data_IF_865752256473
#
_entry.id   IF_865752256473
#
_cell.length_a   1.000
_cell.length_b   1.000
_cell.length_c   1.000
_cell.angle_alpha   90.00
_cell.angle_beta   90.00
_cell.angle_gamma   90.00
#
_symmetry.space_group_name_H-M   'P 1'
#
loop_
_entity.id
_entity.type
_entity.pdbx_description
1 polymer ?
#
# COMPACT_ATOMS: atom_id res chain seq x y z
N UNK A 1 -45.02 56.92 27.62
CA UNK A 1 -44.50 56.66 28.34
C UNK A 1 -44.40 54.53 28.06
N UNK A 2 -44.53 54.61 26.47
CA UNK A 2 -44.03 53.11 25.48
C UNK A 2 -42.71 53.58 24.92
N UNK A 3 -42.51 54.71 24.57
CA UNK A 3 -41.46 55.04 24.15
C UNK A 3 -40.24 54.57 24.46
N UNK A 4 -39.82 55.31 25.86
CA UNK A 4 -38.50 55.15 26.80
C UNK A 4 -37.98 54.07 26.45
N UNK A 5 -38.94 52.76 27.13
CA UNK A 5 -38.09 51.55 27.41
C UNK A 5 -37.53 50.70 25.98
N UNK A 6 -37.93 51.01 24.87
CA UNK A 6 -37.58 50.17 23.97
C UNK A 6 -35.99 51.21 23.17
N UNK A 7 -36.14 52.22 23.55
CA UNK A 7 -35.06 53.53 23.55
C UNK A 7 -33.82 52.62 24.35
N UNK A 8 -34.08 52.19 25.55
CA UNK A 8 -33.43 52.21 26.37
C UNK A 8 -32.52 50.46 26.33
N UNK A 9 -33.61 49.26 25.75
CA UNK A 9 -33.07 48.13 25.48
C UNK A 9 -32.52 48.54 23.97
N UNK A 10 -32.60 49.60 22.90
CA UNK A 10 -31.60 49.41 21.94
C UNK A 10 -30.56 49.65 22.15
N UNK A 11 -30.58 50.82 23.12
CA UNK A 11 -29.02 51.40 23.43
C UNK A 11 -28.02 50.70 24.29
N UNK A 12 -28.47 49.63 25.10
CA UNK A 12 -27.79 48.70 26.12
C UNK A 12 -27.46 47.67 24.26
N UNK A 13 -28.22 47.13 24.24
CA UNK A 13 -27.83 45.56 22.58
C UNK A 13 -26.79 46.67 21.80
N UNK A 14 -26.93 47.96 21.30
CA UNK A 14 -25.58 48.74 20.92
C UNK A 14 -24.46 48.53 21.34
N UNK A 15 -24.50 48.96 22.48
CA UNK A 15 -23.55 49.10 23.51
C UNK A 15 -22.85 47.54 23.40
N UNK A 16 -23.96 46.74 23.87
CA UNK A 16 -22.97 45.34 23.76
C UNK A 16 -22.31 44.54 22.94
N UNK A 17 -23.10 44.78 21.61
CA UNK A 17 -22.94 44.84 20.33
C UNK A 17 -21.68 45.31 19.91
N UNK A 18 -21.19 46.53 19.79
CA UNK A 18 -19.85 47.14 19.82
C UNK A 18 -18.71 46.60 20.66
N UNK A 19 -19.34 45.99 22.37
CA UNK A 19 -18.04 46.02 23.13
C UNK A 19 -17.95 44.49 22.44
N UNK A 20 -18.64 43.57 22.20
CA UNK A 20 -18.21 42.29 21.72
C UNK A 20 -17.76 42.33 20.14
N UNK A 21 -18.08 43.31 19.02
CA UNK A 21 -17.42 43.47 17.86
C UNK A 21 -15.62 43.81 18.14
N UNK A 22 -15.77 44.58 18.99
CA UNK A 22 -14.31 44.89 19.05
C UNK A 22 -13.66 43.67 19.84
N UNK A 23 -13.97 42.84 20.58
CA UNK A 23 -13.15 41.90 21.50
C UNK A 23 -12.83 40.74 20.27
N UNK A 24 -14.08 40.39 19.20
CA UNK A 24 -13.79 39.57 18.39
C UNK A 24 -12.70 40.31 17.26
N UNK A 25 -12.45 41.68 17.12
CA UNK A 25 -11.77 42.23 16.55
C UNK A 25 -10.10 41.70 16.92
N UNK A 26 -10.11 41.87 18.22
CA UNK A 26 -8.74 41.83 18.92
C UNK A 26 -8.20 40.35 19.22
N UNK A 27 -9.82 39.66 19.26
CA UNK A 27 -9.02 38.13 19.37
C UNK A 27 -8.54 37.25 18.34
N UNK A 28 -9.21 38.09 17.07
CA UNK A 28 -8.61 37.33 15.54
C UNK A 28 -7.39 38.30 15.49
N UNK A 29 -6.96 39.37 15.70
CA UNK A 29 -5.90 40.03 15.64
C UNK A 29 -4.60 39.18 16.40
N UNK A 30 -5.09 38.87 17.58
CA UNK A 30 -3.52 37.76 18.53
C UNK A 30 -3.86 36.41 18.03
N UNK A 31 -4.51 35.96 17.34
CA UNK A 31 -4.62 34.70 16.58
C UNK A 31 -3.66 34.93 15.48
N UNK A 32 -3.07 35.66 15.01
CA UNK A 32 -2.46 35.88 13.77
C UNK A 32 -0.88 36.15 14.01
N UNK A 33 -1.09 37.33 14.96
CA UNK A 33 -0.33 38.20 15.98
C UNK A 33 0.51 38.78 17.22
N UNK A 34 1.52 38.65 17.34
CA UNK A 34 2.80 38.01 17.17
C UNK A 34 2.86 36.88 16.62
N UNK A 35 3.81 36.67 15.34
CA UNK A 35 4.08 35.24 14.92
C UNK A 35 5.24 34.14 15.47
N UNK A 36 5.81 35.14 16.78
CA UNK A 36 6.87 34.46 17.28
C UNK A 36 6.08 34.88 19.00
N UNK A 37 6.06 33.83 19.76
CA UNK A 37 5.77 34.43 20.80
C UNK A 37 7.23 33.44 21.68
N UNK A 38 7.40 33.99 23.27
CA UNK A 38 8.31 33.48 23.98
C UNK A 38 7.54 31.73 24.88
N UNK A 39 8.67 30.73 24.66
CA UNK A 39 7.98 29.46 24.79
C UNK A 39 7.21 29.23 25.99
N UNK A 40 7.39 30.65 27.40
CA UNK A 40 6.93 30.73 28.70
C UNK A 40 5.05 31.04 28.12
N UNK A 41 4.52 31.74 27.39
CA UNK A 41 3.11 32.24 26.82
C UNK A 41 2.58 31.17 25.93
N UNK A 42 1.75 30.76 26.70
CA UNK A 42 1.09 30.08 25.69
C UNK A 42 0.12 31.17 24.61
N UNK A 43 -0.70 31.18 23.48
CA UNK A 43 -1.21 31.74 22.62
C UNK A 43 -2.83 32.14 23.31
N UNK A 44 -3.11 31.39 23.90
CA UNK A 44 -4.66 30.97 23.93
C UNK A 44 -4.30 32.28 25.64
N UNK A 45 -3.61 32.14 26.52
CA UNK A 45 -3.33 32.82 27.71
C UNK A 45 -3.32 34.51 27.14
N UNK A 46 -2.42 35.18 26.15
CA UNK A 46 -2.53 36.29 25.61
C UNK A 46 -3.50 36.50 25.09
N UNK A 47 -4.01 36.15 24.11
CA UNK A 47 -5.58 35.97 23.32
C UNK A 47 -7.03 36.19 24.56
N UNK A 48 -6.93 35.41 25.61
CA UNK A 48 -7.81 35.90 26.61
C UNK A 48 -7.36 36.75 27.40
N UNK A 49 -6.30 37.72 27.78
CA UNK A 49 -5.52 38.83 28.59
C UNK A 49 -6.05 40.06 27.70
N UNK A 50 -5.66 39.99 26.24
CA UNK A 50 -5.88 40.84 25.41
C UNK A 50 -6.87 40.83 24.75
N UNK A 51 -8.44 40.59 25.02
CA UNK A 51 -9.75 40.34 24.92
C UNK A 51 -10.30 41.10 26.51
N UNK A 52 -10.21 40.57 27.45
CA UNK A 52 -10.45 41.22 28.39
C UNK A 52 -9.08 42.77 29.06
N UNK A 53 -8.15 42.96 28.93
CA UNK A 53 -7.51 44.22 28.89
C UNK A 53 -8.68 45.42 27.85
N UNK A 54 -9.13 44.57 26.90
CA UNK A 54 -9.54 45.70 26.00
C UNK A 54 -10.94 46.12 26.15
N UNK A 55 -11.71 45.14 27.20
CA UNK A 55 -13.42 45.97 27.56
C UNK A 55 -13.67 47.25 28.39
N UNK A 56 -12.86 47.47 29.18
CA UNK A 56 -12.82 48.70 29.62
C UNK A 56 -12.92 49.99 28.12
N UNK A 57 -12.21 49.81 27.67
CA UNK A 57 -11.56 50.34 26.37
C UNK A 57 -12.60 50.40 25.25
N UNK A 58 -13.69 49.07 24.90
CA UNK A 58 -14.43 48.97 24.25
C UNK A 58 -15.59 49.78 24.87
N UNK A 59 -16.08 49.46 25.89
CA UNK A 59 -17.18 49.98 26.86
C UNK A 59 -17.09 51.48 26.77
N UNK A 60 -15.91 52.27 27.03
CA UNK A 60 -15.79 53.50 26.68
C UNK A 60 -15.89 54.23 25.19
N UNK A 61 -15.36 53.74 24.32
CA UNK A 61 -15.62 53.99 23.30
C UNK A 61 -17.60 53.57 22.71
N UNK A 62 -17.74 52.79 22.98
CA UNK A 62 -19.39 52.21 23.30
C UNK A 62 -20.00 53.34 23.86
N UNK A 63 -19.77 53.93 24.96
CA UNK A 63 -20.84 54.99 25.83
C UNK A 63 -20.58 56.50 25.28
N UNK A 64 -19.64 56.90 24.27
CA UNK A 64 -19.06 58.04 23.69
C UNK A 64 -19.98 57.67 22.67
N UNK A 65 -19.64 56.71 21.90
CA UNK A 65 -20.52 56.58 20.16
C UNK A 65 -22.75 57.30 20.93
N UNK A 66 -22.78 56.28 21.81
CA UNK A 66 -24.12 56.40 22.39
C UNK A 66 -24.47 57.71 23.06
N UNK A 67 -23.72 58.26 23.28
CA UNK A 67 -24.13 60.02 24.32
C UNK A 67 -23.34 61.30 23.52
N UNK A 68 -23.13 60.72 22.20
CA UNK A 68 -22.50 62.11 21.22
C UNK A 68 -23.56 62.99 21.53
N UNK A 69 -24.67 62.81 21.46
CA UNK A 69 -26.43 64.07 21.25
C UNK A 69 -26.96 64.21 22.99
N UNK A 70 -26.02 63.99 23.98
CA UNK A 70 -26.00 64.15 25.31
C UNK A 70 -25.79 65.38 25.72
N UNK A 71 -26.81 66.18 26.37
CA UNK A 71 -26.61 67.73 27.08
C UNK A 71 -25.56 67.69 28.23
N UNK A 72 -25.57 66.84 28.83
CA UNK A 72 -24.22 66.27 29.43
C UNK A 72 -23.65 65.29 29.37
N UNK A 73 -21.94 65.19 29.36
CA UNK A 73 -21.23 64.18 29.96
C UNK A 73 -21.63 62.95 30.40
N UNK A 74 -21.59 61.90 29.57
CA UNK A 74 -21.77 60.50 30.13
C UNK A 74 -21.35 60.71 32.24
N UNK A 75 -20.11 60.69 32.09
CA UNK A 75 -19.26 60.88 33.20
C UNK A 75 -19.47 61.65 34.19
N UNK A 76 -20.29 62.70 34.27
CA UNK A 76 -21.15 63.63 35.30
C UNK A 76 -22.25 62.76 36.21
N UNK A 77 -22.83 62.18 35.00
CA UNK A 77 -24.23 61.46 35.05
C UNK A 77 -23.81 60.34 36.16
N UNK A 78 -24.09 60.21 37.28
CA UNK A 78 -24.22 59.09 37.66
C UNK A 78 -24.48 57.93 37.77
N UNK A 79 -25.74 58.05 37.12
CA UNK A 79 -26.56 56.39 36.79
C UNK A 79 -25.95 55.60 35.57
N UNK A 80 -25.39 56.90 34.05
CA UNK A 80 -24.51 56.75 33.45
C UNK A 80 -23.45 55.98 33.73
N UNK A 81 -22.49 56.62 34.19
CA UNK A 81 -21.00 56.18 35.16
C UNK A 81 -21.31 54.75 35.87
N UNK A 82 -22.85 54.83 36.98
CA UNK A 82 -23.14 53.74 37.33
C UNK A 82 -23.31 52.24 35.74
N UNK A 83 -23.48 52.51 35.03
CA UNK A 83 -24.00 51.25 33.91
C UNK A 83 -22.87 51.71 32.93
N UNK A 84 -21.61 52.40 32.95
CA UNK A 84 -20.60 52.22 32.81
C UNK A 84 -19.94 50.77 33.32
N UNK A 85 -19.92 51.07 35.02
CA UNK A 85 -19.25 50.25 35.73
C UNK A 85 -19.45 48.77 35.71
N UNK A 86 -21.29 48.25 35.52
CA UNK A 86 -21.35 47.67 35.08
C UNK A 86 -21.71 46.54 34.40
N UNK A 87 -21.31 47.50 33.06
CA UNK A 87 -20.74 46.90 31.40
C UNK A 87 -19.40 46.14 31.17
N UNK A 88 -18.68 47.15 31.82
CA UNK A 88 -16.89 46.52 32.34
C UNK A 88 -16.93 45.14 33.07
N UNK A 89 -17.63 44.93 34.17
CA UNK A 89 -17.87 43.94 35.10
C UNK A 89 -18.80 42.64 34.30
N UNK A 90 -19.98 43.09 33.68
CA UNK A 90 -20.44 42.05 32.23
C UNK A 90 -19.74 41.52 31.32
N UNK A 91 -18.70 42.47 30.58
CA UNK A 91 -17.52 42.28 30.03
C UNK A 91 -16.79 41.59 30.26
N UNK A 92 -15.91 41.72 31.68
CA UNK A 92 -15.27 40.91 32.18
C UNK A 92 -15.24 39.78 32.23
N UNK A 93 -16.60 39.53 32.93
CA UNK A 93 -17.47 37.90 33.41
C UNK A 93 -17.25 37.12 32.66
N UNK A 94 -17.67 37.70 30.94
CA UNK A 94 -18.10 37.02 29.92
C UNK A 94 -16.72 36.37 28.71
N UNK A 95 -16.23 37.92 29.07
CA UNK A 95 -15.13 37.50 28.29
C UNK A 95 -14.34 36.22 27.56
N UNK A 96 -14.23 35.31 29.24
CA UNK A 96 -13.14 34.15 29.03
C UNK A 96 -14.30 33.49 28.49
N UNK A 97 -15.58 33.11 28.65
CA UNK A 97 -16.44 32.32 27.94
C UNK A 97 -16.84 32.48 26.60
N UNK A 98 -16.02 33.56 25.95
CA UNK A 98 -15.91 33.88 24.26
C UNK A 98 -14.61 33.85 23.72
N UNK A 99 -13.64 33.42 24.43
CA UNK A 99 -12.37 33.04 24.20
C UNK A 99 -12.08 31.96 24.46
N UNK A 100 -12.53 31.04 25.39
CA UNK A 100 -12.71 29.51 25.75
C UNK A 100 -13.13 29.01 24.44
N UNK A 101 -14.66 29.45 24.25
CA UNK A 101 -15.51 29.11 22.98
C UNK A 101 -15.06 28.53 21.74
N UNK A 102 -13.89 30.19 21.48
CA UNK A 102 -13.25 30.44 20.11
C UNK A 102 -12.18 29.45 19.88
N UNK A 103 -11.65 29.48 21.36
CA UNK A 103 -10.45 28.51 21.26
C UNK A 103 -10.32 26.79 21.27
N UNK A 104 -11.92 26.87 21.81
CA UNK A 104 -12.40 24.75 21.67
C UNK A 104 -12.66 24.64 20.16
N UNK A 105 -13.48 25.61 19.64
CA UNK A 105 -13.86 25.44 18.11
C UNK A 105 -12.54 25.33 17.35
N UNK A 106 -11.32 25.97 17.72
CA UNK A 106 -10.08 25.91 17.15
C UNK A 106 -9.22 24.50 16.84
N UNK A 107 -8.94 24.11 18.71
CA UNK A 107 -8.70 22.97 19.03
C UNK A 107 -9.72 21.82 18.31
N UNK A 108 -10.36 21.64 18.09
CA UNK A 108 -11.73 20.53 17.49
C UNK A 108 -11.49 20.48 16.00
N UNK A 109 -11.45 21.72 15.67
CA UNK A 109 -11.16 21.59 14.20
C UNK A 109 -9.99 21.53 13.82
N UNK A 110 -8.50 21.41 14.15
CA UNK A 110 -7.31 21.23 13.75
C UNK A 110 -7.50 19.36 14.43
N UNK A 111 -7.87 19.07 15.11
CA UNK A 111 -8.22 17.35 15.57
C UNK A 111 -9.34 16.66 14.53
N UNK A 112 -10.31 17.24 13.84
CA UNK A 112 -10.77 16.70 12.81
C UNK A 112 -10.13 16.88 11.93
N UNK A 113 -9.74 17.79 11.41
CA UNK A 113 -8.32 17.79 10.39
C UNK A 113 -7.27 16.60 9.96
N UNK A 114 -6.98 16.61 11.42
CA UNK A 114 -5.73 15.76 11.61
C UNK A 114 -6.13 14.32 11.56
N UNK A 115 -7.14 13.90 11.80
CA UNK A 115 -7.95 12.68 12.19
C UNK A 115 -7.95 12.04 10.64
N UNK A 116 -8.53 13.57 9.74
CA UNK A 116 -9.05 13.33 8.43
C UNK A 116 -8.16 13.02 7.67
N UNK A 117 -6.95 13.63 7.48
CA UNK A 117 -5.71 12.89 6.95
C UNK A 117 -5.13 12.00 7.07
N UNK A 118 -5.27 11.58 8.89
CA UNK A 118 -5.05 9.93 9.09
C UNK A 118 -5.67 8.93 8.25
N UNK A 119 -7.04 9.21 8.21
CA UNK A 119 -7.87 8.24 7.66
C UNK A 119 -7.21 8.36 5.74
N UNK A 120 -7.38 9.55 5.04
CA UNK A 120 -6.92 9.60 4.06
C UNK A 120 -5.59 8.62 3.58
N UNK A 121 -4.54 9.10 4.37
CA UNK A 121 -2.98 8.49 4.61
C UNK A 121 -3.36 6.77 4.67
N UNK A 122 -4.07 6.46 5.59
CA UNK A 122 -4.39 4.93 6.06
C UNK A 122 -4.95 4.00 4.40
N UNK A 123 -6.16 4.65 3.87
CA UNK A 123 -6.76 4.35 2.46
C UNK A 123 -5.38 4.18 1.40
N UNK A 124 -5.09 5.60 1.11
CA UNK A 124 -3.99 5.32 0.16
C UNK A 124 -2.98 4.17 0.57
N UNK A 125 -2.13 3.97 1.61
CA UNK A 125 -1.45 3.19 2.01
C UNK A 125 -2.61 1.79 1.85
N UNK A 126 -3.32 1.07 1.72
CA UNK A 126 -4.23 0.16 1.90
C UNK A 126 -4.51 0.06 0.66
N UNK A 127 -4.61 1.09 -0.40
CA UNK A 127 -4.92 1.37 -2.17
C UNK A 127 -3.72 0.44 -2.39
N UNK A 128 -2.39 1.58 -1.89
CA UNK A 128 -1.02 0.99 -2.63
C UNK A 128 -0.48 -0.34 -2.56
N UNK A 129 -1.07 -1.00 -1.36
CA UNK A 129 -0.26 -2.10 -0.83
C UNK A 129 -1.16 -3.38 -1.50
N UNK A 130 -2.75 -3.20 -1.99
CA UNK A 130 -3.83 -3.69 -2.65
C UNK A 130 -3.37 -3.76 -4.54
N UNK A 131 -2.72 -2.49 -4.67
CA UNK A 131 -1.89 -2.61 -5.93
C UNK A 131 -0.58 -3.27 -6.18
N UNK A 132 0.24 -2.86 -5.61
CA UNK A 132 1.73 -3.61 -5.41
C UNK A 132 1.16 -5.12 -4.85
N UNK A 133 0.12 -5.66 -4.63
CA UNK A 133 0.12 -7.15 -4.65
C UNK A 133 -0.56 -7.68 -6.09
N UNK A 134 -1.70 -6.72 -6.48
CA UNK A 134 -2.55 -7.32 -8.30
C UNK A 134 -1.13 -7.30 -8.56
N UNK A 135 -0.33 -6.29 -8.94
CA UNK A 135 0.43 -6.13 -9.88
C UNK A 135 1.61 -7.41 -9.60
N UNK A 136 1.99 -8.13 -8.12
CA UNK A 136 2.84 -9.03 -8.22
C UNK A 136 1.93 -10.58 -8.61
N UNK A 137 0.98 -10.33 -8.58
CA UNK A 137 -0.01 -11.82 -8.88
C UNK A 137 -0.21 -11.50 -10.44
N UNK A 138 -0.08 -10.52 -11.06
CA UNK A 138 -0.19 -10.36 -12.58
C UNK A 138 1.09 -10.76 -13.36
N UNK A 139 2.42 -10.35 -12.62
CA UNK A 139 3.55 -10.99 -13.11
C UNK A 139 4.20 -12.17 -12.43
N UNK A 140 3.23 -12.86 -11.99
CA UNK A 140 3.33 -14.23 -11.51
C UNK A 140 2.75 -15.49 -13.14
N UNK A 141 1.82 -14.80 -13.20
CA UNK A 141 1.36 -15.82 -15.28
C UNK A 141 2.07 -15.01 -16.02
N UNK A 142 2.68 -15.24 -16.95
CA UNK A 142 3.90 -14.58 -18.23
C UNK A 142 2.98 -14.09 -18.95
N UNK A 143 2.79 -12.99 -19.13
CA UNK A 143 0.92 -12.61 -19.99
C UNK A 143 1.44 -13.01 -21.49
N UNK A 144 2.76 -12.90 -21.67
CA UNK A 144 3.16 -13.10 -23.42
C UNK A 144 3.18 -14.49 -23.47
N UNK A 145 2.96 -15.48 -22.89
CA UNK A 145 2.97 -16.84 -23.05
C UNK A 145 1.28 -17.02 -23.04
N UNK A 146 0.64 -16.51 -22.19
CA UNK A 146 -1.18 -17.21 -22.20
C UNK A 146 -1.40 -15.96 -23.61
N UNK A 147 -1.51 -15.01 -24.41
CA UNK A 147 -1.62 -14.63 -25.13
C UNK A 147 -1.12 -14.99 -26.45
N UNK A 148 0.25 -15.45 -26.65
CA UNK A 148 0.67 -15.95 -27.50
C UNK A 148 -0.09 -17.27 -27.84
N UNK A 149 -0.06 -18.24 -25.76
CA UNK A 149 -1.45 -19.27 -26.36
C UNK A 149 -2.80 -19.26 -26.91
N UNK A 150 -3.24 -18.33 -26.56
CA UNK A 150 -4.56 -18.06 -27.12
C UNK A 150 -4.33 -17.30 -28.41
N UNK A 151 -3.57 -16.68 -29.33
CA UNK A 151 -3.13 -16.54 -30.49
C UNK A 151 -3.30 -18.33 -31.35
N UNK A 152 -2.53 -18.85 -30.62
CA UNK A 152 -2.20 -20.62 -31.11
C UNK A 152 -3.71 -20.89 -31.27
N UNK A 153 -4.35 -20.74 -30.01
CA UNK A 153 -5.40 -21.66 -30.14
C UNK A 153 -6.68 -20.91 -31.30
N UNK A 154 -6.64 -19.71 -31.62
CA UNK A 154 -7.42 -18.94 -32.28
C UNK A 154 -7.06 -19.36 -33.78
N UNK A 155 -5.72 -19.31 -34.06
CA UNK A 155 -5.10 -19.84 -35.52
C UNK A 155 -5.61 -21.38 -35.66
N UNK A 156 -5.62 -22.26 -34.62
CA UNK A 156 -6.29 -23.48 -34.89
C UNK A 156 -7.79 -23.82 -35.29
N UNK A 157 -9.01 -22.75 -34.59
CA UNK A 157 -9.76 -22.53 -34.87
C UNK A 157 -10.30 -22.18 -36.16
N UNK A 158 -9.25 -20.96 -36.85
CA UNK A 158 -9.67 -20.44 -37.75
C UNK A 158 -9.46 -21.46 -39.27
N UNK A 159 -8.01 -22.62 -39.02
CA UNK A 159 -8.03 -23.40 -39.75
C UNK A 159 -8.65 -24.62 -39.52
N UNK A 160 -9.79 -24.87 -38.92
CA UNK A 160 -10.73 -25.74 -38.51
C UNK A 160 -9.79 -27.24 -37.99
N UNK A 161 -8.74 -26.81 -37.35
CA UNK A 161 -8.17 -28.07 -36.74
C UNK A 161 -8.80 -27.86 -35.38
N UNK A 162 -9.07 -29.96 -35.62
CA UNK A 162 -9.44 -30.56 -34.40
C UNK A 162 -9.15 -30.57 -33.15
N UNK A 163 -7.71 -29.90 -32.87
CA UNK A 163 -6.20 -29.92 -31.94
C UNK A 163 -6.83 -28.42 -31.25
N UNK A 164 -7.84 -27.50 -31.93
CA UNK A 164 -8.15 -26.29 -30.71
C UNK A 164 -8.90 -26.62 -29.54
N UNK A 165 -9.60 -27.46 -29.59
CA UNK A 165 -10.47 -27.97 -28.78
C UNK A 165 -9.25 -28.42 -27.51
N UNK A 166 -8.29 -28.89 -27.95
CA UNK A 166 -7.41 -30.21 -26.94
C UNK A 166 -6.59 -28.83 -26.30
N UNK A 167 -5.96 -27.92 -27.23
CA UNK A 167 -4.76 -27.30 -26.85
C UNK A 167 -5.83 -26.24 -25.63
N UNK A 168 -7.12 -25.89 -25.88
CA UNK A 168 -7.60 -24.85 -25.45
C UNK A 168 -8.04 -25.57 -23.53
N UNK A 169 -8.41 -27.00 -23.33
CA UNK A 169 -8.55 -27.51 -22.18
C UNK A 169 -7.73 -27.84 -21.56
N UNK A 170 -5.84 -28.04 -22.37
CA UNK A 170 -4.96 -28.06 -21.63
C UNK A 170 -4.47 -26.61 -21.11
N UNK A 171 -4.59 -25.41 -21.85
CA UNK A 171 -4.53 -23.95 -21.26
C UNK A 171 -6.07 -23.52 -20.17
N UNK A 172 -6.66 -24.64 -20.24
CA UNK A 172 -7.88 -24.21 -18.92
C UNK A 172 -7.64 -25.24 -17.27
N UNK A 173 -6.70 -26.57 -18.10
CA UNK A 173 -6.27 -27.15 -16.97
C UNK A 173 -5.18 -26.39 -16.28
N UNK A 174 -4.54 -25.69 -17.27
CA UNK A 174 -3.15 -25.20 -16.73
C UNK A 174 -3.50 -23.82 -15.31
N UNK A 175 -4.13 -23.28 -16.10
CA UNK A 175 -5.01 -21.60 -15.04
C UNK A 175 -5.59 -22.30 -14.37
N UNK A 176 -6.46 -23.53 -13.88
CA UNK A 176 -6.54 -23.88 -13.09
C UNK A 176 -6.08 -24.28 -12.06
N UNK A 177 -4.96 -24.87 -11.96
CA UNK A 177 -3.68 -25.39 -11.25
C UNK A 177 -2.83 -24.38 -10.96
N UNK A 178 -2.48 -23.10 -11.60
CA UNK A 178 -1.93 -22.29 -11.26
C UNK A 178 -2.29 -20.78 -10.66
N UNK A 179 -3.43 -20.37 -10.68
CA UNK A 179 -4.70 -19.57 -9.59
C UNK A 179 -4.71 -19.74 -8.44
N UNK A 180 -4.82 -21.12 -7.79
CA UNK A 180 -4.82 -21.20 -6.06
C UNK A 180 -3.18 -20.80 -5.80
N UNK A 181 -2.41 -21.55 -6.34
CA UNK A 181 -0.65 -21.29 -6.38
C UNK A 181 -0.56 -20.02 -6.25
N UNK A 182 -0.94 -18.22 -6.78
CA UNK A 182 -0.52 -17.68 -6.87
C UNK A 182 -1.15 -17.07 -5.54
N UNK A 183 -1.93 -17.36 -4.64
CA UNK A 183 -2.67 -16.28 -3.05
C UNK A 183 -2.31 -17.48 -2.15
N UNK A 184 -0.98 -18.50 -2.53
CA UNK A 184 -0.80 -19.10 -1.02
C UNK A 184 0.63 -18.87 -0.68
N UNK A 185 1.41 -18.86 0.63
CA UNK A 185 2.38 -18.69 1.05
C UNK A 185 3.71 -19.91 0.66
N UNK A 186 2.78 -20.83 1.02
CA UNK A 186 3.52 -22.29 0.69
C UNK A 186 2.45 -23.11 -0.24
N UNK A 187 3.08 -24.27 -1.04
CA UNK A 187 2.65 -25.40 -1.89
C UNK A 187 2.92 -26.25 -1.56
N UNK A 188 2.54 -27.85 -1.92
CA UNK A 188 3.00 -28.79 -1.88
C UNK A 188 3.71 -29.12 -3.33
N UNK A 189 4.40 -30.02 -2.65
CA UNK A 189 5.25 -30.76 -4.73
C UNK A 189 4.70 -31.22 -5.22
N UNK A 190 3.22 -31.96 -4.73
CA UNK A 190 2.31 -32.73 -5.49
C UNK A 190 1.60 -31.94 -6.13
N UNK A 191 0.83 -30.26 -5.79
CA UNK A 191 0.73 -28.74 -6.88
C UNK A 191 1.30 -28.48 -7.75
N UNK A 192 3.13 -28.33 -7.32
CA UNK A 192 4.17 -27.99 -8.14
C UNK A 192 4.15 -29.04 -9.39
N UNK A 193 4.04 -30.31 -9.15
CA UNK A 193 4.23 -30.89 -10.44
C UNK A 193 2.69 -30.77 -10.86
N UNK A 194 1.39 -31.33 -10.12
CA UNK A 194 0.33 -30.86 -10.96
C UNK A 194 0.90 -30.05 -12.23
N UNK A 195 1.01 -28.37 -11.44
CA UNK A 195 0.95 -27.57 -12.57
C UNK A 195 2.28 -27.74 -13.77
N UNK A 196 3.29 -28.33 -13.28
CA UNK A 196 4.10 -28.51 -14.18
C UNK A 196 3.88 -29.20 -14.98
N UNK A 197 3.34 -30.67 -15.15
CA UNK A 197 2.70 -31.23 -15.76
C UNK A 197 1.54 -30.50 -17.07
N UNK A 198 0.80 -30.08 -16.48
CA UNK A 198 0.15 -28.93 -17.32
C UNK A 198 0.50 -28.25 -18.32
N UNK A 199 1.04 -27.38 -18.05
CA UNK A 199 2.56 -26.40 -18.62
C UNK A 199 3.20 -27.08 -19.42
N UNK A 200 3.79 -28.39 -19.36
CA UNK A 200 4.55 -29.18 -19.76
C UNK A 200 3.51 -29.72 -21.04
N UNK A 201 2.59 -30.51 -21.02
CA UNK A 201 1.55 -30.99 -21.76
C UNK A 201 0.85 -29.80 -22.80
N UNK A 202 0.87 -28.43 -22.37
CA UNK A 202 0.64 -27.30 -22.97
C UNK A 202 1.34 -26.85 -23.94
N UNK A 203 2.77 -26.96 -24.01
CA UNK A 203 4.34 -26.96 -24.56
C UNK A 203 4.51 -27.97 -25.19
N UNK A 204 4.40 -29.31 -25.24
CA UNK A 204 4.09 -29.95 -25.88
C UNK A 204 3.10 -30.71 -26.93
N UNK A 205 2.13 -30.05 -26.90
CA UNK A 205 0.79 -29.74 -28.19
C UNK A 205 1.34 -28.48 -28.89
N UNK A 206 2.19 -27.48 -28.48
CA UNK A 206 2.49 -26.56 -29.32
C UNK A 206 3.40 -26.94 -30.05
N UNK A 207 4.66 -27.73 -30.02
CA UNK A 207 5.62 -28.44 -30.01
C UNK A 207 5.83 -30.02 -30.29
N UNK A 208 4.80 -30.75 -31.12
CA UNK A 208 4.38 -32.37 -30.67
C UNK A 208 6.07 -33.16 -31.19
N UNK A 209 6.95 -32.25 -31.81
CA UNK A 209 8.06 -32.75 -32.95
C UNK A 209 9.24 -32.59 -32.17
N UNK A 210 9.29 -31.68 -31.12
CA UNK A 210 10.04 -30.70 -30.56
C UNK A 210 10.75 -30.81 -29.10
N UNK A 211 9.13 -31.35 -28.55
CA UNK A 211 9.33 -31.21 -26.97
C UNK A 211 9.02 -32.36 -26.36
N UNK A 212 9.67 -33.37 -25.81
CA UNK A 212 9.55 -34.53 -25.00
C UNK A 212 10.16 -34.22 -23.69
N UNK A 213 9.01 -35.01 -22.53
CA UNK A 213 9.33 -34.75 -21.43
C UNK A 213 9.29 -35.79 -20.14
N UNK A 214 10.06 -36.42 -19.45
CA UNK A 214 9.53 -37.48 -18.04
C UNK A 214 9.59 -36.19 -16.92
N UNK A 215 8.61 -36.92 -16.12
CA UNK A 215 8.58 -36.38 -14.81
C UNK A 215 8.72 -37.78 -13.71
N UNK A 216 9.63 -37.77 -12.83
CA UNK A 216 10.47 -39.08 -11.91
C UNK A 216 10.35 -38.45 -10.26
N UNK A 217 9.01 -38.78 -9.72
CA UNK A 217 9.24 -38.67 -8.42
C UNK A 217 9.02 -39.33 -7.51
N UNK A 218 9.63 -39.16 -6.24
CA UNK A 218 9.63 -40.38 -4.73
C UNK A 218 7.87 -39.81 -4.47
N UNK A 219 7.61 -40.79 -4.38
CA UNK A 219 6.08 -40.61 -3.28
C UNK A 219 5.86 -39.75 -2.09
N UNK A 220 6.96 -39.83 -1.56
CA UNK A 220 7.37 -39.58 -0.19
C UNK A 220 7.91 -37.64 -0.13
N UNK A 221 8.32 -37.70 -1.38
CA UNK A 221 8.13 -36.15 -1.46
C UNK A 221 7.20 -35.25 -1.79
N UNK A 222 5.94 -35.97 -2.15
CA UNK A 222 4.94 -35.09 -3.09
C UNK A 222 4.16 -34.06 -1.35
N UNK A 223 4.33 -34.23 0.06
CA UNK A 223 4.23 -33.99 0.52
C UNK A 223 4.95 -32.54 1.12
N UNK A 224 5.90 -32.62 0.65
CA UNK A 224 6.74 -31.55 1.02
C UNK A 224 6.46 -30.50 0.65
N UNK A 225 6.20 -29.18 1.42
CA UNK A 225 5.82 -28.10 1.05
C UNK A 225 7.09 -27.06 0.56
N UNK A 226 7.13 -26.56 -0.44
CA UNK A 226 8.21 -25.32 -1.19
C UNK A 226 7.59 -23.73 -1.48
N UNK A 227 8.17 -22.92 -1.70
CA UNK A 227 7.57 -21.68 -2.36
C UNK A 227 6.43 -21.92 -3.62
N UNK A 228 5.59 -21.22 -3.83
CA UNK A 228 4.87 -21.57 -4.97
C UNK A 228 5.24 -21.32 -6.00
N UNK A 229 5.56 -21.93 -7.64
CA UNK A 229 6.02 -21.34 -8.42
C UNK A 229 7.54 -21.90 -8.95
N UNK A 230 7.98 -22.71 -7.55
CA UNK A 230 9.00 -22.80 -7.81
C UNK A 230 9.50 -24.53 -9.05
N UNK A 231 9.02 -24.85 -9.36
CA UNK A 231 9.40 -26.03 -10.46
C UNK A 231 9.02 -25.85 -11.61
N UNK A 232 7.67 -24.69 -11.40
CA UNK A 232 7.02 -24.03 -12.51
C UNK A 232 8.33 -23.17 -13.34
N UNK A 233 8.83 -22.26 -12.32
CA UNK A 233 10.38 -21.28 -12.77
C UNK A 233 11.52 -22.03 -13.49
N UNK A 234 11.18 -23.33 -12.78
CA UNK A 234 12.93 -24.34 -13.44
C UNK A 234 12.55 -25.00 -14.88
N UNK A 235 10.78 -25.28 -15.08
CA UNK A 235 10.65 -25.77 -16.14
C UNK A 235 10.05 -24.45 -17.25
N UNK A 236 10.23 -23.73 -17.00
CA UNK A 236 9.97 -22.04 -18.02
C UNK A 236 11.23 -21.96 -18.08
N UNK A 237 12.28 -21.88 -17.89
CA UNK A 237 13.69 -21.44 -18.09
C UNK A 237 13.93 -23.04 -19.15
N UNK A 238 13.51 -23.97 -18.69
CA UNK A 238 14.46 -24.81 -19.83
C UNK A 238 13.56 -25.14 -20.68
N UNK A 239 12.16 -24.69 -20.85
CA UNK A 239 11.82 -24.54 -22.05
C UNK A 239 12.07 -23.60 -23.25
N UNK A 240 12.23 -22.41 -22.41
CA UNK A 240 12.00 -20.91 -22.91
C UNK A 240 13.74 -21.12 -23.42
N UNK A 241 14.48 -21.11 -22.75
CA UNK A 241 16.27 -21.06 -22.69
C UNK A 241 16.38 -22.21 -23.77
N UNK A 242 16.32 -23.73 -23.28
CA UNK A 242 16.51 -24.71 -23.68
C UNK A 242 15.81 -25.75 -25.31
N UNK A 243 14.73 -25.36 -25.25
CA UNK A 243 14.34 -26.34 -26.51
C UNK A 243 13.42 -25.32 -27.04
N UNK A 244 13.02 -24.21 -26.88
CA UNK A 244 12.14 -23.43 -28.06
C UNK A 244 13.17 -22.72 -29.30
N UNK A 245 14.22 -22.77 -28.43
CA UNK A 245 15.88 -22.00 -29.68
C UNK A 245 16.21 -23.16 -30.23
N UNK A 246 15.96 -24.37 -29.94
CA UNK A 246 16.63 -25.56 -30.75
C UNK A 246 15.74 -25.97 -31.50
N UNK A 247 16.25 -26.03 -32.57
CA UNK A 247 15.43 -26.14 -34.20
C UNK A 247 15.50 -27.56 -33.89
N UNK A 248 16.60 -28.79 -33.53
CA UNK A 248 16.09 -30.35 -33.08
C UNK A 248 15.14 -30.45 -32.19
N UNK A 249 15.08 -29.44 -31.08
CA UNK A 249 14.05 -29.58 -30.00
C UNK A 249 14.74 -30.07 -28.92
N UNK A 250 14.38 -31.38 -28.28
CA UNK A 250 14.98 -32.02 -27.14
C UNK A 250 14.06 -31.81 -25.55
N UNK A 251 14.49 -32.92 -24.91
CA UNK A 251 14.14 -33.51 -23.94
C UNK A 251 14.00 -32.94 -22.41
N UNK A 252 13.34 -32.67 -21.56
CA UNK A 252 12.89 -32.25 -20.53
C UNK A 252 12.78 -33.50 -19.11
N UNK A 253 13.80 -33.58 -18.36
CA UNK A 253 13.50 -34.06 -16.99
C UNK A 253 13.47 -33.64 -15.87
N UNK A 254 12.33 -33.95 -15.50
CA UNK A 254 12.07 -33.60 -14.01
C UNK A 254 12.68 -34.35 -12.87
N UNK A 255 13.24 -34.41 -11.93
CA UNK A 255 13.61 -35.34 -10.68
C UNK A 255 13.26 -35.33 -9.74
N UNK A 256 12.52 -35.93 -8.98
CA UNK A 256 12.44 -35.33 -7.16
C UNK A 256 12.97 -36.51 -6.36
N UNK A 257 13.42 -36.29 -5.31
CA UNK A 257 13.97 -36.98 -4.46
C UNK A 257 14.49 -36.21 -3.23
N UNK A 258 14.48 -37.52 -2.28
CA UNK A 258 14.38 -37.41 -0.80
C UNK A 258 15.82 -37.71 -0.31
N UNK A 259 16.90 -36.93 -0.13
CA UNK A 259 18.11 -37.43 0.59
C UNK A 259 18.38 -36.62 1.40
N UNK A 260 18.89 -37.46 2.75
CA UNK A 260 19.79 -36.96 3.91
C UNK A 260 18.72 -35.84 4.53
N UNK A 261 17.36 -35.76 4.41
CA UNK A 261 16.43 -34.71 4.81
C UNK A 261 16.73 -33.71 4.07
N UNK A 262 16.84 -33.86 3.07
CA UNK A 262 16.93 -32.80 2.60
C UNK A 262 15.93 -33.07 1.28
N UNK A 263 15.44 -32.31 0.31
CA UNK A 263 14.53 -32.57 -0.91
C UNK A 263 15.45 -32.13 -2.27
N UNK A 264 15.68 -32.76 -2.79
CA UNK A 264 16.33 -32.36 -4.65
C UNK A 264 15.79 -32.32 -5.55
N UNK A 265 15.46 -31.39 -6.16
CA UNK A 265 15.07 -31.00 -7.41
C UNK A 265 16.22 -31.02 -8.76
N UNK A 266 15.49 -31.75 -9.41
CA UNK A 266 16.37 -31.58 -11.11
C UNK A 266 15.43 -31.14 -12.01
N UNK A 267 15.72 -30.16 -12.50
CA UNK A 267 15.30 -29.92 -14.26
C UNK A 267 16.74 -30.18 -15.14
N UNK A 268 16.60 -31.06 -16.10
CA UNK A 268 17.59 -31.22 -17.21
C UNK A 268 16.61 -30.61 -18.10
N UNK A 269 17.18 -30.39 -19.09
CA UNK A 269 17.28 -30.25 -20.57
C UNK A 269 17.75 -30.31 -21.52
N UNK A 270 18.15 -30.91 -22.94
CA UNK A 270 18.89 -31.40 -23.58
C UNK A 270 18.27 -30.47 -24.94
N UNK A 271 18.38 -29.06 -25.04
CA UNK A 271 17.95 -28.07 -25.69
C UNK A 271 19.42 -27.66 -26.01
N UNK A 272 19.64 -25.85 -26.33
CA UNK A 272 20.88 -25.46 -26.96
C UNK A 272 21.88 -25.23 -26.10
N UNK A 273 21.81 -25.54 -24.33
CA UNK A 273 22.55 -25.45 -23.57
C UNK A 273 22.74 -23.88 -23.41
N UNK A 274 23.40 -23.55 -22.44
CA UNK A 274 24.46 -22.27 -22.37
C UNK A 274 25.32 -21.55 -23.52
N UNK A 275 24.80 -20.66 -24.19
CA UNK A 275 26.01 -19.83 -25.15
C UNK A 275 26.98 -19.63 -24.19
N UNK A 276 27.87 -20.17 -24.14
CA UNK A 276 29.44 -19.35 -23.51
C UNK A 276 29.39 -17.63 -24.47
N UNK A 277 29.38 -16.71 -23.53
CA UNK A 277 29.57 -15.73 -24.56
C UNK A 277 31.17 -15.51 -24.54
N UNK A 278 31.61 -15.51 -25.31
CA UNK A 278 33.24 -15.45 -25.75
C UNK A 278 33.99 -14.41 -24.50
N UNK A 279 33.57 -14.19 -23.31
CA UNK A 279 35.02 -13.32 -23.03
C UNK A 279 34.99 -13.74 -21.13
N UNK A 280 34.27 -15.11 -20.57
CA UNK A 280 34.96 -15.75 -19.63
C UNK A 280 34.45 -15.37 -18.14
N UNK A 281 33.43 -14.42 -18.31
CA UNK A 281 32.47 -13.83 -16.94
C UNK A 281 31.90 -14.55 -16.67
N UNK A 282 31.58 -15.52 -15.42
CA UNK A 282 31.24 -15.92 -14.90
C UNK A 282 29.64 -14.92 -14.32
N UNK A 283 29.40 -13.68 -15.08
CA UNK A 283 28.99 -12.45 -14.26
C UNK A 283 27.52 -13.47 -14.30
N UNK A 284 26.54 -12.56 -13.32
CA UNK A 284 25.24 -12.86 -12.41
C UNK A 284 24.40 -11.94 -13.83
N UNK A 285 24.97 -11.60 -15.16
CA UNK A 285 24.18 -11.34 -16.21
C UNK A 285 23.06 -11.69 -17.37
N UNK A 286 23.85 -13.10 -17.01
CA UNK A 286 22.66 -14.01 -18.00
C UNK A 286 21.84 -14.68 -17.13
N UNK A 287 21.17 -14.98 -15.91
CA UNK A 287 20.06 -15.81 -15.25
C UNK A 287 18.98 -14.30 -15.57
N UNK A 288 18.05 -15.12 -16.54
CA UNK A 288 16.77 -14.21 -16.72
C UNK A 288 16.43 -14.15 -15.22
N UNK A 289 15.57 -13.35 -15.51
CA UNK A 289 14.71 -12.34 -14.26
C UNK A 289 13.97 -13.48 -13.60
N UNK A 290 13.18 -14.91 -13.76
CA UNK A 290 12.84 -15.57 -13.04
C UNK A 290 13.54 -16.56 -12.07
N UNK A 291 14.65 -17.07 -12.85
CA UNK A 291 16.20 -17.66 -11.91
C UNK A 291 16.64 -16.91 -10.64
N UNK A 292 16.75 -15.30 -10.77
CA UNK A 292 17.09 -14.32 -9.87
C UNK A 292 15.86 -14.24 -8.79
N UNK A 293 14.56 -14.31 -9.14
CA UNK A 293 13.46 -14.18 -8.13
C UNK A 293 13.70 -15.31 -7.69
N UNK A 294 13.64 -16.43 -8.03
CA UNK A 294 13.19 -17.29 -7.44
C UNK A 294 14.32 -17.79 -6.11
N UNK A 295 15.81 -17.24 -6.64
CA UNK A 295 16.89 -17.20 -5.45
C UNK A 295 16.92 -16.44 -4.56
N UNK A 296 16.55 -14.95 -4.47
CA UNK A 296 15.79 -14.21 -3.71
C UNK A 296 14.76 -15.13 -2.99
N UNK A 297 13.89 -15.38 -3.00
CA UNK A 297 12.31 -15.77 -2.59
C UNK A 297 12.82 -17.75 -1.67
N UNK A 298 13.67 -18.13 -2.59
CA UNK A 298 14.23 -18.88 -1.36
C UNK A 298 15.08 -18.69 -0.32
N UNK A 299 15.99 -17.62 -0.29
CA UNK A 299 17.14 -17.63 0.18
C UNK A 299 15.86 -16.47 1.75
N UNK A 300 14.69 -16.08 1.25
CA UNK A 300 13.86 -15.58 2.71
C UNK A 300 13.30 -16.88 2.79
N UNK A 301 12.39 -17.59 2.57
CA UNK A 301 12.20 -18.72 3.03
C UNK A 301 13.07 -19.78 3.96
N UNK A 302 14.13 -20.32 3.30
CA UNK A 302 15.10 -20.99 3.78
C UNK A 302 16.42 -20.63 4.57
N UNK A 303 16.25 -19.18 5.05
CA UNK A 303 17.81 -18.53 5.47
C UNK A 303 18.90 -18.80 5.09
N UNK A 304 19.04 -18.79 3.76
CA UNK A 304 20.16 -19.55 3.31
C UNK A 304 20.35 -20.69 3.10
N UNK A 305 19.46 -21.51 3.81
CA UNK A 305 19.69 -23.36 3.84
C UNK A 305 19.56 -23.95 2.77
N UNK A 306 18.89 -23.18 1.64
CA UNK A 306 18.34 -24.03 0.16
C UNK A 306 19.68 -23.25 -0.98
N UNK A 307 19.77 -24.17 -1.86
CA UNK A 307 20.97 -24.06 -3.27
C UNK A 307 20.24 -24.79 -4.24
N UNK A 308 20.40 -23.49 -4.77
CA UNK A 308 20.25 -23.29 -6.50
C UNK A 308 21.08 -23.41 -7.38
N UNK A 309 21.77 -25.24 -7.85
CA UNK A 309 23.04 -24.56 -8.67
C UNK A 309 22.83 -24.48 -10.31
N UNK A 310 23.61 -24.35 -11.11
CA UNK A 310 23.07 -24.10 -12.31
C UNK A 310 24.10 -24.80 -13.59
N UNK A 311 24.42 -25.78 -13.98
CA UNK A 311 25.29 -26.48 -14.65
C UNK A 311 24.94 -26.72 -16.17
N UNK A 312 25.88 -26.94 -16.81
CA UNK A 312 26.06 -26.91 -18.51
C UNK A 312 25.85 -28.13 -18.38
N UNK A 313 25.59 -29.19 -19.43
CA UNK A 313 25.20 -30.23 -20.24
C UNK A 313 26.28 -30.44 -21.30
N UNK A 314 26.91 -31.67 -21.40
CA UNK A 314 28.01 -32.16 -22.49
C UNK A 314 27.09 -33.11 -23.20
N UNK A 315 26.97 -33.16 -24.49
CA UNK A 315 27.48 -31.75 -25.55
C UNK A 315 26.88 -31.01 -25.85
N UNK A 316 25.17 -30.51 -25.00
CA UNK A 316 24.52 -29.58 -24.87
C UNK A 316 23.59 -29.94 -23.83
N UNK A 317 22.78 -28.83 -23.66
CA UNK A 317 22.07 -28.83 -22.76
C UNK A 317 21.69 -27.83 -21.60
N UNK A 318 20.91 -28.04 -20.30
CA UNK A 318 21.68 -27.25 -18.93
C UNK A 318 20.56 -27.96 -18.05
N UNK A 319 20.91 -27.82 -16.66
CA UNK A 319 20.60 -28.70 -15.48
C UNK A 319 20.38 -27.56 -14.36
N UNK A 320 19.11 -27.41 -14.03
CA UNK A 320 18.99 -26.67 -12.78
C UNK A 320 18.95 -28.15 -11.30
N UNK A 321 19.61 -27.48 -10.28
CA UNK A 321 19.36 -28.71 -9.48
C UNK A 321 19.05 -27.70 -7.98
N UNK A 322 17.91 -27.95 -7.47
CA UNK A 322 17.27 -26.86 -6.31
C UNK A 322 17.55 -28.16 -5.46
N UNK A 323 18.30 -27.76 -4.03
CA UNK A 323 18.41 -28.38 -2.91
C UNK A 323 17.84 -27.70 -1.37
N UNK A 324 17.25 -28.05 -1.40
CA UNK A 324 16.41 -27.22 0.29
C UNK A 324 15.59 -28.27 1.73
N UNK A 325 15.92 -27.74 2.79
CA UNK A 325 15.77 -28.75 3.90
C UNK A 325 14.07 -29.08 3.71
N UNK A 326 13.43 -30.66 4.44
CA UNK A 326 12.65 -30.92 4.57
C UNK A 326 11.64 -30.45 5.85
N UNK A 327 12.31 -30.06 6.47
CA UNK A 327 11.84 -29.46 7.59
C UNK A 327 10.83 -28.04 7.37
N UNK A 328 9.82 -27.90 7.94
CA UNK A 328 8.87 -26.89 7.99
C UNK A 328 9.22 -25.46 8.43
N UNK A 329 9.96 -25.55 7.12
CA UNK A 329 10.17 -23.76 7.35
C UNK A 329 8.78 -22.32 7.15
N UNK A 330 7.59 -23.29 7.38
CA UNK A 330 6.54 -22.34 7.07
C UNK A 330 5.72 -22.40 7.95
N UNK A 331 5.98 -23.48 9.25
CA UNK A 331 5.30 -23.48 10.68
C UNK A 331 5.66 -22.20 11.57
N UNK A 332 6.80 -21.43 11.61
CA UNK A 332 7.63 -20.83 12.61
C UNK A 332 7.10 -19.33 12.26
N UNK A 333 6.49 -18.44 11.08
CA UNK A 333 5.80 -17.52 10.76
C UNK A 333 4.53 -17.39 11.48
N UNK A 334 3.89 -18.19 11.85
CA UNK A 334 2.66 -18.17 12.60
C UNK A 334 2.46 -17.74 14.03
N UNK A 335 3.60 -17.73 14.73
CA UNK A 335 3.85 -17.68 16.50
C UNK A 335 4.33 -16.66 17.02
N UNK A 336 4.51 -15.59 16.08
CA UNK A 336 4.69 -14.23 16.69
C UNK A 336 4.13 -13.13 16.63
N UNK A 337 2.88 -13.12 17.41
CA UNK A 337 1.69 -12.21 18.06
C UNK A 337 2.04 -11.76 19.92
#
# INVERSE_FOLDING_TARGET
MKFTWAAWWITIFTRLALIGMVQLTVFGVFERWPKRLPRWVARWVLQVAAVAIVVPFAAGLAYILTTLGDATPWYENKNKLSGFGEMIGAGLLFSPWIAMSALYRHINGQAQSQALSFELERSEFARNALDSRLRLLQAQVEPHFLFNTLANVRELVDSGSSQASAVLNSLIAYLRAAVPNLNNAATTLRQELELVRAYLELMHMRMPDRLQFFIHVEDAALKIQCPPMTLLTLVENAVRHGIDPSEEGGQIDVTVRLHEGRCLVKVSDTGVGMVQNAQGEHGSKGLGTGLANLRERLQLVYAGDAQLRLTGLVPHGFCAELTFPIANAFLDSGSSK
#
